data_IF_132883217450
#
_entry.id   IF_132883217450
#
_cell.length_a   1.000
_cell.length_b   1.000
_cell.length_c   1.000
_cell.angle_alpha   90.00
_cell.angle_beta   90.00
_cell.angle_gamma   90.00
#
_symmetry.space_group_name_H-M   'P 1'
#
loop_
_entity.id
_entity.type
_entity.pdbx_description
1 polymer ?
#
# COMPACT_ATOMS: atom_id res chain seq x y z
N UNK A 1 0.61 -5.59 5.10
CA UNK A 1 -0.13 -5.68 4.27
C UNK A 1 -0.51 -6.92 3.20
N UNK A 2 -1.50 -7.13 3.33
CA UNK A 2 -2.12 -8.68 2.68
C UNK A 2 -3.14 -8.60 2.20
N UNK A 3 -3.11 -9.73 1.39
CA UNK A 3 -4.41 -9.60 0.16
C UNK A 3 -4.29 -11.95 -0.18
N UNK A 4 -5.79 -12.29 -0.41
CA UNK A 4 -5.73 -13.37 -0.71
C UNK A 4 -5.30 -13.97 -1.86
N UNK A 5 -5.74 -12.42 -3.36
CA UNK A 5 -5.26 -12.95 -5.00
C UNK A 5 -4.18 -11.90 -5.07
N UNK A 6 -3.31 -12.18 -6.09
CA UNK A 6 -2.74 -11.33 -6.77
C UNK A 6 -3.54 -10.31 -7.82
N UNK A 7 -2.88 -8.68 -8.10
CA UNK A 7 -3.47 -7.71 -8.77
C UNK A 7 -4.75 -7.01 -7.86
N UNK A 8 -5.18 -7.21 -6.13
CA UNK A 8 -5.65 -6.36 -5.67
C UNK A 8 -5.08 -5.26 -5.72
N UNK A 9 -4.18 -4.29 -5.87
CA UNK A 9 -3.55 -3.38 -5.68
C UNK A 9 -2.32 -2.88 -4.51
N UNK A 10 -2.48 -4.12 -3.70
CA UNK A 10 -1.65 -4.02 -2.52
C UNK A 10 -0.43 -3.12 -2.52
N UNK A 11 0.67 -3.23 -3.26
CA UNK A 11 1.67 -2.70 -3.18
C UNK A 11 1.45 -1.24 -3.92
N UNK A 12 0.57 -0.74 -4.28
CA UNK A 12 -0.28 0.27 -5.06
C UNK A 12 -0.87 0.75 -3.44
N UNK A 13 -1.46 0.30 -2.74
CA UNK A 13 -1.86 0.92 -1.41
C UNK A 13 -0.83 1.11 -0.42
N UNK A 14 -0.03 0.23 -0.63
CA UNK A 14 1.43 0.16 0.75
C UNK A 14 2.18 1.57 0.18
N UNK A 15 2.31 2.03 -1.05
CA UNK A 15 3.43 2.72 -1.21
C UNK A 15 2.62 4.30 -1.33
N UNK A 16 0.93 4.70 -1.06
CA UNK A 16 0.52 5.64 -1.15
C UNK A 16 -0.01 6.06 -0.25
N UNK A 17 -0.32 4.63 1.02
CA UNK A 17 -0.39 5.02 2.45
C UNK A 17 0.73 5.30 3.32
N UNK A 18 1.71 4.93 2.72
CA UNK A 18 3.59 5.38 3.54
C UNK A 18 3.87 6.67 3.26
N UNK A 19 3.18 6.70 2.00
CA UNK A 19 3.77 8.40 1.39
C UNK A 19 3.18 8.82 2.21
N UNK A 20 1.68 8.86 2.43
CA UNK A 20 0.75 9.64 3.29
C UNK A 20 0.75 9.53 4.63
N UNK A 21 0.98 8.71 5.22
CA UNK A 21 2.04 9.17 6.92
C UNK A 21 2.85 9.82 6.57
N UNK A 22 3.97 9.45 5.71
CA UNK A 22 5.05 10.55 5.44
C UNK A 22 4.62 11.78 5.48
N UNK A 23 3.97 12.25 5.04
CA UNK A 23 3.31 13.66 4.13
C UNK A 23 2.74 14.02 5.54
N UNK A 24 2.36 13.39 7.03
CA UNK A 24 1.53 13.79 8.18
C UNK A 24 2.14 13.69 9.02
N UNK A 25 4.00 13.71 8.80
CA UNK A 25 5.11 13.91 9.74
C UNK A 25 5.41 12.44 10.20
N UNK A 26 4.36 11.51 10.07
CA UNK A 26 4.82 9.90 10.57
C UNK A 26 6.27 9.82 9.95
N UNK A 27 7.16 9.09 10.88
CA UNK A 27 8.39 8.29 10.49
C UNK A 27 7.90 6.98 10.21
N UNK A 28 8.04 6.80 8.74
CA UNK A 28 7.10 6.18 8.07
C UNK A 28 8.49 4.73 7.26
N UNK A 29 8.35 3.88 7.34
CA UNK A 29 9.51 2.83 6.26
C UNK A 29 8.15 1.99 5.69
N UNK A 30 8.79 1.54 4.52
CA UNK A 30 7.84 0.89 3.47
C UNK A 30 9.12 -0.74 3.47
N UNK A 31 8.61 -1.68 3.76
CA UNK A 31 9.65 -2.91 3.43
C UNK A 31 8.85 -3.45 2.07
N UNK A 32 9.54 -3.98 1.11
CA UNK A 32 9.06 -4.22 0.07
C UNK A 32 9.41 -6.06 0.18
N UNK A 33 8.68 -6.86 0.80
CA UNK A 33 8.75 -8.27 0.73
C UNK A 33 8.08 -8.98 -0.03
N UNK A 34 7.95 -9.08 -1.12
CA UNK A 34 7.39 -9.86 -2.07
C UNK A 34 8.82 -9.57 -3.13
N UNK A 35 10.00 -10.63 -2.36
CA UNK A 35 11.43 -10.86 -2.72
C UNK A 35 11.23 -11.34 -4.13
N UNK A 36 9.86 -12.33 -4.49
CA UNK A 36 9.59 -12.70 -5.84
C UNK A 36 9.46 -12.26 -6.93
N UNK A 37 8.61 -10.49 -6.78
CA UNK A 37 7.95 -9.51 -7.47
C UNK A 37 8.03 -8.26 -6.86
N UNK A 38 9.54 -7.36 -7.27
CA UNK A 38 9.61 -6.23 -6.49
C UNK A 38 8.88 -5.06 -7.34
N UNK A 39 8.06 -4.74 -7.05
CA UNK A 39 6.72 -4.12 -8.10
C UNK A 39 6.78 -2.56 -7.10
N UNK A 40 7.33 -2.65 -5.95
CA UNK A 40 7.56 -1.31 -5.08
C UNK A 40 8.60 -0.28 -5.86
N UNK A 41 10.09 -0.55 -6.36
CA UNK A 41 10.59 -0.34 -6.99
C UNK A 41 10.23 0.58 -8.24
N UNK A 42 9.37 -0.13 -8.79
CA UNK A 42 8.79 0.89 -10.00
C UNK A 42 7.88 1.76 -9.37
N UNK A 43 6.87 1.46 -8.58
CA UNK A 43 6.10 2.93 -8.00
C UNK A 43 7.58 4.08 -7.37
N UNK A 44 7.96 4.01 -6.95
CA UNK A 44 9.04 4.60 -5.91
C UNK A 44 10.14 5.29 -7.29
N UNK A 45 10.34 4.52 -8.32
CA UNK A 45 11.65 4.61 -8.89
C UNK A 45 12.89 4.52 -8.35
N UNK A 46 13.34 3.13 -7.33
CA UNK A 46 14.25 2.49 -6.61
C UNK A 46 14.49 1.59 -7.19
N UNK A 47 14.72 1.25 -8.64
CA UNK A 47 15.31 -0.07 -9.52
C UNK A 47 16.32 0.09 -9.62
N UNK A 48 17.03 0.93 -9.73
CA UNK A 48 18.58 0.58 -9.53
C UNK A 48 19.31 0.69 -7.73
N UNK A 49 18.61 0.89 -6.93
CA UNK A 49 19.18 0.81 -5.47
C UNK A 49 20.14 -0.49 -5.55
N UNK A 50 21.54 0.03 -5.08
CA UNK A 50 22.90 -0.67 -5.34
C UNK A 50 22.70 -1.92 -4.16
N UNK A 51 21.93 -1.39 -3.11
CA UNK A 51 21.70 -2.91 -1.85
C UNK A 51 20.00 -2.31 -1.58
N UNK A 52 19.63 -4.08 -1.19
CA UNK A 52 18.32 -4.66 -1.46
C UNK A 52 18.12 -5.02 -0.07
N UNK A 53 16.41 -5.68 0.27
CA UNK A 53 16.29 -6.28 1.04
C UNK A 53 16.92 -8.33 0.89
N UNK A 54 17.37 -8.68 -0.61
CA UNK A 54 17.78 -9.72 -1.03
C UNK A 54 19.14 -9.57 -0.49
N UNK A 55 20.14 -8.52 -0.35
CA UNK A 55 20.81 -8.37 -0.06
C UNK A 55 21.48 -8.40 1.88
N UNK A 56 20.30 -7.94 2.83
CA UNK A 56 20.22 -8.17 3.69
C UNK A 56 19.94 -9.58 4.53
N UNK A 57 19.02 -10.08 3.56
CA UNK A 57 18.59 -11.49 4.11
C UNK A 57 19.64 -12.50 3.59
N UNK A 58 20.40 -12.25 2.90
CA UNK A 58 21.48 -13.05 2.59
C UNK A 58 22.44 -12.89 3.25
N UNK A 59 22.91 -11.97 4.06
CA UNK A 59 23.66 -11.59 5.25
C UNK A 59 24.84 -10.97 4.36
N UNK A 60 24.84 -10.39 3.36
CA UNK A 60 25.88 -9.77 2.35
C UNK A 60 25.91 -7.85 2.93
N UNK A 61 24.89 -7.48 3.04
CA UNK A 61 25.33 -6.01 3.31
C UNK A 61 24.05 -5.82 4.99
N UNK A 62 24.07 -4.46 5.68
CA UNK A 62 23.43 -4.16 6.70
C UNK A 62 22.17 -3.33 6.22
N UNK A 63 21.00 -3.54 6.98
CA UNK A 63 20.28 -2.76 6.65
C UNK A 63 19.97 -1.04 6.75
N UNK A 64 21.11 -0.77 7.10
CA UNK A 64 20.45 0.58 6.79
C UNK A 64 21.65 1.70 5.50
N UNK A 65 22.30 0.51 4.70
CA UNK A 65 22.79 0.31 3.26
C UNK A 65 21.89 0.18 2.46
N UNK A 66 20.37 -0.45 2.89
CA UNK A 66 19.27 -0.83 2.09
C UNK A 66 18.26 0.34 2.29
N UNK A 67 18.13 1.18 2.94
CA UNK A 67 17.46 2.09 3.11
C UNK A 67 17.24 3.56 2.65
N UNK A 68 16.49 3.57 1.57
CA UNK A 68 16.21 4.86 0.99
C UNK A 68 15.48 6.21 0.83
N UNK A 69 15.57 7.19 1.20
CA UNK A 69 14.42 8.03 1.24
C UNK A 69 13.38 8.38 -0.22
N UNK A 70 12.27 8.61 0.07
CA UNK A 70 11.46 8.18 -1.06
C UNK A 70 10.63 9.92 -1.19
N UNK A 71 9.15 10.25 -1.82
CA UNK A 71 8.48 11.42 -1.48
C UNK A 71 7.78 11.53 0.03
N UNK A 72 8.05 13.08 0.62
CA UNK A 72 8.09 13.07 1.56
C UNK A 72 8.87 13.05 2.89
N UNK A 73 9.88 11.79 2.38
CA UNK A 73 10.62 11.48 3.69
C UNK A 73 10.56 9.91 4.19
N UNK A 74 9.67 9.30 3.43
CA UNK A 74 9.21 7.93 3.49
C UNK A 74 10.65 7.07 3.31
N UNK A 75 10.35 6.48 4.21
CA UNK A 75 11.92 5.17 3.96
C UNK A 75 11.34 4.07 3.69
N UNK A 76 12.51 3.55 2.43
CA UNK A 76 11.72 2.42 1.58
C UNK A 76 13.17 1.73 1.24
N UNK A 77 12.60 0.00 1.45
CA UNK A 77 13.68 -0.95 1.83
C UNK A 77 13.42 -1.78 0.15
N UNK A 78 13.59 -1.67 -0.82
CA UNK A 78 13.39 -2.33 -2.31
C UNK A 78 13.82 -3.87 -1.62
N UNK A 79 12.94 -4.80 -2.49
CA UNK A 79 12.97 -5.96 -3.05
C UNK A 79 14.23 -5.62 -4.61
N UNK A 80 15.30 -6.79 -4.01
CA UNK A 80 16.06 -6.99 -5.42
C UNK A 80 15.03 -7.64 -6.21
N UNK A 81 15.47 -7.77 -7.38
CA UNK A 81 15.08 -8.40 -8.94
C UNK A 81 16.23 -9.63 -9.45
N UNK A 82 17.29 -9.93 -8.65
CA UNK A 82 17.93 -10.27 -9.25
C UNK A 82 18.07 -12.11 -8.80
N UNK A 83 17.58 -12.93 -9.96
CA UNK A 83 17.44 -15.02 -9.17
C UNK A 83 18.60 -14.95 -8.45
N UNK A 84 20.02 -14.68 -8.69
CA UNK A 84 20.77 -15.27 -7.17
C UNK A 84 20.23 -14.11 -6.05
N UNK A 85 20.05 -12.87 -5.83
CA UNK A 85 19.31 -12.66 -4.56
C UNK A 85 18.23 -13.40 -4.15
N UNK A 86 17.37 -13.37 -4.89
CA UNK A 86 16.00 -14.64 -4.68
C UNK A 86 16.34 -15.92 -4.35
N UNK A 87 17.32 -16.62 -4.80
CA UNK A 87 17.97 -18.17 -4.19
C UNK A 87 18.66 -17.69 -2.91
N UNK A 88 19.58 -16.47 -2.50
CA UNK A 88 20.61 -16.38 -1.71
C UNK A 88 19.35 -16.18 -0.32
N UNK A 89 18.57 -15.14 -0.36
CA UNK A 89 18.01 -14.56 0.47
C UNK A 89 17.04 -15.82 1.46
N UNK A 90 17.41 -15.70 2.50
CA UNK A 90 16.93 -15.89 3.58
C UNK A 90 15.52 -15.71 4.38
N UNK A 91 14.01 -16.03 3.85
CA UNK A 91 13.03 -15.03 4.62
C UNK A 91 12.87 -15.32 5.75
N UNK A 92 13.36 -16.06 6.66
CA UNK A 92 13.20 -16.46 8.12
C UNK A 92 14.15 -15.16 8.76
N UNK A 93 15.13 -14.44 8.08
CA UNK A 93 15.68 -13.25 8.42
C UNK A 93 14.79 -12.40 8.62
N UNK A 94 13.51 -12.12 8.11
CA UNK A 94 12.55 -10.76 8.13
C UNK A 94 12.26 -10.43 8.95
N UNK A 95 12.45 -11.23 10.17
CA UNK A 95 11.72 -10.67 11.66
C UNK A 95 12.83 -10.25 12.21
N UNK A 96 14.19 -10.61 11.92
CA UNK A 96 15.06 -9.99 12.20
C UNK A 96 15.26 -8.27 12.03
N UNK A 97 14.99 -8.04 10.88
CA UNK A 97 15.16 -7.17 9.66
C UNK A 97 14.00 -6.11 10.90
N UNK A 98 12.58 -6.75 10.91
CA UNK A 98 11.76 -5.69 10.94
C UNK A 98 11.96 -5.59 12.80
N UNK A 99 12.69 -6.26 13.84
CA UNK A 99 13.13 -5.70 15.17
C UNK A 99 14.24 -4.70 15.35
N UNK A 100 14.50 -4.39 13.86
CA UNK A 100 16.41 -3.46 13.50
C UNK A 100 15.24 -1.98 13.25
N UNK A 101 13.98 -1.93 12.93
CA UNK A 101 13.42 -0.81 12.42
C UNK A 101 12.47 -0.60 12.81
N UNK A 102 11.77 -1.24 13.63
CA UNK A 102 10.32 -1.35 15.12
C UNK A 102 10.41 0.25 15.95
N UNK A 103 11.84 0.12 16.45
CA UNK A 103 12.09 0.96 17.47
C UNK A 103 12.33 2.49 17.05
N UNK A 104 12.60 2.67 15.99
CA UNK A 104 12.42 3.81 15.58
C UNK A 104 11.47 4.31 14.39
N UNK A 105 10.56 3.95 14.04
CA UNK A 105 9.22 4.09 13.21
C UNK A 105 7.96 4.01 13.89
N UNK A 106 7.47 4.54 13.83
CA UNK A 106 5.91 5.28 13.80
C UNK A 106 5.33 4.14 13.24
N UNK A 107 5.58 3.97 11.70
CA UNK A 107 4.71 2.71 10.87
C UNK A 107 5.99 2.29 10.07
N UNK A 108 5.48 0.59 10.25
CA UNK A 108 6.37 -0.01 9.11
C UNK A 108 5.35 -0.60 8.59
N UNK A 109 5.47 -0.32 6.94
CA UNK A 109 4.43 -1.06 6.61
C UNK A 109 5.15 -2.56 5.27
N UNK A 110 4.66 -3.24 6.14
CA UNK A 110 4.94 -4.62 4.98
C UNK A 110 4.35 -4.72 4.05
N UNK A 111 4.98 -4.59 2.51
CA UNK A 111 3.84 -5.04 1.12
C UNK A 111 4.84 -6.76 0.96
N UNK A 112 3.78 -7.46 1.31
CA UNK A 112 3.89 -9.17 1.43
C UNK A 112 3.66 -9.34 -0.10
N UNK A 113 4.37 -10.58 0.00
CA UNK A 113 3.67 -11.40 -1.26
C UNK A 113 2.21 -11.69 -1.22
N UNK A 114 1.39 -11.80 -2.37
CA UNK A 114 0.11 -12.25 -2.35
C UNK A 114 0.11 -13.65 -2.17
N UNK A 115 -0.93 -14.09 -1.56
CA UNK A 115 -1.59 -15.31 -1.51
C UNK A 115 -1.24 -15.94 0.02
N UNK A 116 -0.75 -17.33 0.06
CA UNK A 116 -0.39 -17.88 1.52
C UNK A 116 0.72 -19.19 1.07
N UNK A 117 1.77 -18.26 0.14
CA UNK A 117 2.98 -19.04 -0.35
C UNK A 117 3.65 -18.53 1.70
N UNK A 118 4.75 -19.26 1.13
CA UNK A 118 5.60 -19.51 2.53
C UNK A 118 6.06 -17.65 2.75
N UNK A 119 6.42 -17.53 2.08
CA UNK A 119 6.95 -16.02 1.98
C UNK A 119 5.68 -15.01 2.43
N UNK A 120 4.88 -15.35 1.87
CA UNK A 120 3.52 -14.21 2.44
C UNK A 120 3.15 -14.71 4.11
N UNK A 121 3.35 -16.04 4.33
CA UNK A 121 3.24 -16.60 5.39
C UNK A 121 4.08 -15.42 6.75
N UNK A 122 5.75 -15.71 5.91
CA UNK A 122 6.86 -15.12 6.86
C UNK A 122 6.18 -13.88 6.93
N UNK A 123 6.15 -13.10 6.48
CA UNK A 123 5.70 -11.37 5.96
C UNK A 123 4.76 -10.86 7.17
N UNK A 124 3.53 -11.79 6.99
CA UNK A 124 2.61 -11.48 8.05
C UNK A 124 2.81 -12.34 9.42
N UNK A 125 3.70 -13.04 9.91
CA UNK A 125 4.35 -13.63 10.94
C UNK A 125 5.02 -12.68 11.82
N UNK A 126 5.63 -11.87 10.41
CA UNK A 126 6.87 -10.74 11.31
C UNK A 126 5.89 -9.50 11.64
N UNK A 127 4.70 -8.70 11.38
CA UNK A 127 3.66 -7.88 11.24
C UNK A 127 2.99 -8.25 12.76
N UNK A 128 3.25 -7.07 13.51
CA UNK A 128 2.02 -7.33 14.30
C UNK A 128 0.25 -6.98 13.75
N UNK A 129 0.43 -6.03 13.03
CA UNK A 129 -1.14 -5.49 12.66
C UNK A 129 -1.17 -5.82 10.92
N UNK A 130 -2.46 -6.30 10.36
CA UNK A 130 -2.62 -6.55 9.17
C UNK A 130 -3.63 -5.96 8.71
N UNK A 131 -3.64 -5.28 7.49
CA UNK A 131 -4.59 -4.16 6.63
C UNK A 131 -4.98 -5.17 5.47
N UNK A 132 -6.15 -5.87 5.52
CA UNK A 132 -6.43 -6.42 4.24
C UNK A 132 -6.73 -5.92 2.71
N UNK A 133 -6.31 -5.76 1.21
CA UNK A 133 -6.10 -5.48 0.35
C UNK A 133 -7.14 -6.44 -0.59
N UNK A 134 -8.58 -6.07 -0.77
CA UNK A 134 -9.55 -6.83 -1.44
C UNK A 134 -9.84 -5.71 -2.52
N UNK A 135 -10.68 -6.34 -3.51
CA UNK A 135 -11.70 -5.49 -4.60
C UNK A 135 -13.00 -5.95 -4.38
N UNK A 136 -13.51 -5.24 -5.07
CA UNK A 136 -15.19 -5.13 -4.11
C UNK A 136 -16.06 -6.46 -4.93
N UNK A 137 -15.54 -7.73 -5.27
CA UNK A 137 -15.88 -9.06 -5.96
C UNK A 137 -15.96 -10.02 -4.58
N UNK A 138 -16.90 -10.81 -4.63
CA UNK A 138 -17.07 -11.85 -4.15
C UNK A 138 -15.40 -13.16 -4.11
N UNK A 139 -15.02 -13.20 -5.03
CA UNK A 139 -14.04 -13.92 -5.03
C UNK A 139 -12.73 -13.43 -4.21
N UNK A 140 -12.73 -11.97 -4.22
CA UNK A 140 -11.51 -11.68 -4.04
C UNK A 140 -11.59 -11.40 -2.14
N UNK A 141 -12.85 -11.22 -1.74
CA UNK A 141 -13.31 -11.15 -0.29
C UNK A 141 -13.11 -12.85 0.22
N UNK A 142 -13.77 -13.81 -0.40
CA UNK A 142 -13.44 -15.15 -0.05
C UNK A 142 -12.19 -15.56 -0.22
N UNK A 143 -11.13 -15.07 -0.69
CA UNK A 143 -9.71 -15.42 -0.67
C UNK A 143 -8.74 -14.38 0.81
N UNK A 144 -9.47 -13.54 0.84
CA UNK A 144 -9.07 -12.66 2.03
C UNK A 144 -9.56 -13.00 3.08
N UNK A 145 -10.58 -13.66 3.46
CA UNK A 145 -10.59 -14.80 4.62
C UNK A 145 -10.05 -16.11 4.70
N UNK A 146 -8.94 -16.42 3.79
CA UNK A 146 -8.48 -17.45 3.97
C UNK A 146 -6.73 -16.70 4.64
N UNK A 147 -6.82 -15.43 4.20
CA UNK A 147 -5.69 -14.57 4.87
C UNK A 147 -5.78 -14.56 6.31
N UNK A 148 -7.32 -13.96 6.74
CA UNK A 148 -7.58 -13.79 8.09
C UNK A 148 -7.17 -15.21 8.64
N UNK A 149 -7.99 -16.10 8.14
CA UNK A 149 -7.79 -17.45 9.22
C UNK A 149 -6.29 -17.92 9.26
N UNK A 150 -4.99 -17.55 8.53
CA UNK A 150 -4.28 -17.80 8.43
C UNK A 150 -3.31 -16.85 9.34
N UNK A 151 -3.62 -15.36 9.24
CA UNK A 151 -3.04 -14.31 10.50
C UNK A 151 -3.71 -14.57 11.57
N UNK A 152 -4.77 -14.96 12.28
CA UNK A 152 -5.37 -15.53 13.41
C UNK A 152 -4.04 -17.05 13.82
N UNK A 153 -3.87 -17.51 12.66
CA UNK A 153 -2.45 -18.39 13.72
C UNK A 153 -1.26 -18.11 14.11
N UNK A 154 -1.14 -17.32 13.16
CA UNK A 154 0.11 -17.02 13.40
C UNK A 154 0.05 -15.31 13.80
N UNK A 155 -0.63 -15.15 15.34
CA UNK A 155 -0.96 -14.09 16.19
C UNK A 155 -0.38 -12.56 15.65
N UNK A 156 -1.14 -12.71 13.99
CA UNK A 156 -1.33 -10.74 13.49
C UNK A 156 -2.50 -10.67 13.47
N UNK A 157 -3.19 -9.20 14.29
CA UNK A 157 -4.06 -9.03 14.23
C UNK A 157 -4.88 -8.54 12.69
N UNK A 158 -5.74 -8.36 12.75
CA UNK A 158 -6.70 -8.07 11.25
C UNK A 158 -6.86 -6.48 11.72
N UNK A 159 -6.26 -5.60 11.26
CA UNK A 159 -6.85 -4.15 11.88
C UNK A 159 -7.95 -3.62 10.65
N UNK A 160 -8.23 -4.41 9.93
CA UNK A 160 -9.02 -3.22 8.87
C UNK A 160 -9.02 -4.04 7.57
N UNK A 161 -9.81 -3.64 7.00
CA UNK A 161 -10.08 -4.03 5.18
C UNK A 161 -9.80 -2.53 4.25
N UNK A 162 -9.11 -2.57 3.34
CA UNK A 162 -9.13 -1.42 2.60
C UNK A 162 -9.78 -2.35 0.84
N UNK A 163 -11.24 -1.81 0.92
CA UNK A 163 -11.80 -2.04 -0.50
C UNK A 163 -11.14 -1.06 -1.71
N UNK A 164 -10.47 -1.92 -2.52
CA UNK A 164 -9.86 -0.99 -3.49
C UNK A 164 -10.30 -1.42 -5.06
N UNK A 165 -10.03 -0.43 -5.70
CA UNK A 165 -10.87 -0.21 -7.26
C UNK A 165 -12.28 -0.18 -7.14
N UNK A 166 -12.90 0.15 -6.58
CA UNK A 166 -14.68 0.48 -6.30
C UNK A 166 -15.35 1.20 -7.52
N UNK A 167 -15.80 0.58 -7.93
CA UNK A 167 -16.66 1.62 -9.51
C UNK A 167 -17.98 1.99 -9.57
N UNK A 168 -18.37 1.82 -7.65
CA UNK A 168 -20.05 1.57 -7.90
C UNK A 168 -20.68 1.03 -8.86
N UNK A 169 -20.35 -0.36 -9.26
CA UNK A 169 -21.20 -0.95 -10.35
C UNK A 169 -22.39 -1.67 -8.93
N UNK A 170 -23.49 -2.36 -9.78
CA UNK A 170 -24.12 -2.82 -8.93
C UNK A 170 -24.17 -4.23 -8.78
N UNK A 171 -22.66 -4.61 -9.08
CA UNK A 171 -22.44 -6.49 -9.08
C UNK A 171 -21.37 -6.15 -7.91
N UNK A 172 -20.84 -4.96 -7.62
CA UNK A 172 -19.84 -4.77 -6.88
C UNK A 172 -20.19 -4.95 -5.44
N UNK A 173 -19.72 -5.76 -4.33
CA UNK A 173 -20.14 -5.70 -2.89
C UNK A 173 -20.10 -4.28 -2.17
N UNK A 174 -21.18 -3.88 -1.31
CA UNK A 174 -21.15 -3.24 -0.74
C UNK A 174 -20.43 -2.72 0.43
N UNK A 175 -19.96 -1.84 1.26
CA UNK A 175 -19.06 -1.49 2.42
C UNK A 175 -19.42 -2.95 3.20
N UNK A 176 -21.15 -2.24 3.76
CA UNK A 176 -21.22 -3.45 4.57
C UNK A 176 -21.77 -4.76 4.30
N UNK A 177 -21.48 -5.31 3.17
CA UNK A 177 -21.78 -6.83 2.85
C UNK A 177 -20.28 -7.87 3.01
N UNK A 178 -19.06 -6.04 2.41
CA UNK A 178 -17.61 -6.57 2.91
C UNK A 178 -17.17 -6.54 4.27
N UNK A 179 -17.65 -5.79 5.53
CA UNK A 179 -17.69 -6.04 6.52
C UNK A 179 -18.51 -7.44 7.29
N UNK A 180 -19.63 -7.29 6.59
CA UNK A 180 -20.65 -8.96 7.21
C UNK A 180 -19.64 -10.20 6.70
N UNK A 181 -18.73 -10.23 5.79
CA UNK A 181 -18.30 -11.44 5.44
C UNK A 181 -17.28 -11.51 6.24
N UNK A 182 -16.24 -10.46 5.78
CA UNK A 182 -14.97 -10.33 6.92
C UNK A 182 -14.96 -10.06 8.27
N UNK A 183 -15.96 -10.06 8.50
CA UNK A 183 -16.02 -9.90 10.36
C UNK A 183 -14.97 -8.05 10.76
N UNK A 184 -14.85 -7.65 9.93
CA UNK A 184 -13.82 -6.66 10.20
C UNK A 184 -14.46 -5.45 9.34
N UNK A 185 -13.74 -4.00 10.54
CA UNK A 185 -14.32 -2.72 9.55
C UNK A 185 -13.41 -2.73 8.52
N UNK A 186 -14.64 -2.00 7.34
CA UNK A 186 -13.65 -1.45 6.05
C UNK A 186 -13.44 -0.05 6.38
N UNK A 187 -11.71 0.22 6.66
CA UNK A 187 -11.13 1.67 7.02
C UNK A 187 -11.88 2.52 5.37
N UNK A 188 -11.51 1.95 4.77
CA UNK A 188 -11.75 2.76 3.49
C UNK A 188 -12.04 2.27 2.31
N UNK A 189 -12.79 2.84 1.13
CA UNK A 189 -12.78 2.50 -0.02
C UNK A 189 -12.28 3.15 -0.99
N UNK A 190 -11.18 2.42 -1.58
CA UNK A 190 -10.56 3.36 -2.66
C UNK A 190 -11.43 3.58 -4.24
N UNK A 191 -11.63 4.85 -4.81
CA UNK A 191 -11.89 4.22 -6.08
C UNK A 191 -11.47 3.90 -7.04
N UNK A 192 -11.84 3.24 -7.95
CA UNK A 192 -11.04 3.36 -9.32
C UNK A 192 -10.69 4.81 -9.97
N UNK A 193 -9.76 4.49 -10.17
CA UNK A 193 -8.88 6.05 -10.72
C UNK A 193 -7.71 5.83 -11.86
N UNK A 194 -8.09 6.22 -13.01
CA UNK A 194 -7.15 6.30 -13.99
C UNK A 194 -5.89 7.48 -13.38
N UNK A 195 -6.00 7.94 -12.53
CA UNK A 195 -4.43 8.77 -12.41
C UNK A 195 -3.63 7.44 -11.33
N UNK A 196 -4.10 6.98 -10.62
CA UNK A 196 -3.28 5.36 -9.89
C UNK A 196 -2.15 5.11 -11.02
N UNK A 197 -3.14 4.98 -12.05
CA UNK A 197 -1.96 4.35 -13.44
C UNK A 197 -0.74 5.09 -13.92
N UNK A 198 -2.41 6.23 -14.02
CA UNK A 198 -0.64 7.45 -14.45
C UNK A 198 0.40 7.48 -13.60
N UNK A 199 0.47 7.64 -12.35
CA UNK A 199 1.20 8.10 -11.13
C UNK A 199 2.20 6.70 -11.17
N UNK A 200 1.49 5.49 -11.45
CA UNK A 200 2.67 4.62 -11.34
C UNK A 200 3.68 4.49 -12.63
N UNK A 201 3.14 5.28 -13.72
CA UNK A 201 3.68 4.82 -15.27
C UNK A 201 4.80 5.89 -14.98
N UNK A 202 4.76 7.01 -14.03
CA UNK A 202 5.75 7.90 -13.67
C UNK A 202 6.59 7.84 -12.92
N UNK A 203 6.73 6.57 -12.10
CA UNK A 203 7.22 6.38 -10.55
C UNK A 203 7.11 6.98 -9.78
N UNK A 204 5.96 7.48 -9.22
CA UNK A 204 5.21 8.55 -8.27
C UNK A 204 4.23 7.70 -7.60
N UNK A 205 3.96 7.93 -6.57
CA UNK A 205 2.74 7.72 -5.56
C UNK A 205 2.05 8.90 -6.19
N UNK A 206 0.16 8.76 -6.57
CA UNK A 206 -1.15 9.24 -6.48
C UNK A 206 -1.65 10.25 -5.32
N UNK A 207 -0.93 10.13 -4.44
CA UNK A 207 -1.06 10.87 -3.71
C UNK A 207 0.34 12.29 -3.42
N UNK A 208 1.08 12.01 -4.31
CA UNK A 208 2.00 12.94 -4.40
C UNK A 208 1.65 13.85 -5.98
N UNK A 209 1.42 13.12 -7.08
CA UNK A 209 1.33 13.24 -8.25
C UNK A 209 -0.29 13.78 -8.41
N UNK A 210 -1.17 13.60 -7.99
CA UNK A 210 -2.12 14.04 -7.99
C UNK A 210 -3.17 13.80 -7.15
N UNK A 211 -3.01 14.68 -5.92
CA UNK A 211 -3.24 14.75 -4.20
C UNK A 211 -4.47 15.20 -4.40
N UNK A 212 -5.38 15.95 -5.25
CA UNK A 212 -6.74 16.38 -5.50
C UNK A 212 -7.33 14.62 -6.40
N UNK A 213 -7.09 14.10 -6.57
CA UNK A 213 -8.02 12.98 -6.97
C UNK A 213 -8.29 11.69 -6.50
N UNK A 214 -9.57 11.31 -6.62
CA UNK A 214 -10.34 10.66 -5.17
C UNK A 214 -9.46 9.34 -4.93
N UNK A 215 -8.84 9.04 -5.32
CA UNK A 215 -8.05 7.80 -5.00
C UNK A 215 -7.11 8.47 -4.04
N UNK A 216 -6.18 9.13 -4.28
CA UNK A 216 -5.34 10.25 -3.45
C UNK A 216 -6.01 10.74 -1.93
N UNK A 217 -7.42 11.14 -2.18
CA UNK A 217 -8.11 11.40 -1.42
C UNK A 217 -8.30 10.58 -0.19
N UNK A 218 -8.94 9.56 -0.73
CA UNK A 218 -8.72 7.95 -0.27
C UNK A 218 -7.66 7.94 0.59
N UNK A 219 -6.43 7.42 -0.04
CA UNK A 219 -5.24 7.36 0.85
C UNK A 219 -5.14 8.28 1.88
N UNK A 220 -5.31 9.35 1.80
CA UNK A 220 -5.02 10.25 2.44
C UNK A 220 -5.93 10.18 4.04
N UNK A 221 -7.34 10.23 4.05
CA UNK A 221 -8.25 9.38 4.10
C UNK A 221 -7.93 8.24 5.66
N UNK A 222 -7.03 7.04 4.68
CA UNK A 222 -6.91 6.32 5.69
C UNK A 222 -5.55 6.57 6.33
N UNK A 223 -5.00 7.10 5.98
CA UNK A 223 -3.80 7.73 6.88
C UNK A 223 -3.70 8.44 7.99
N UNK A 224 -4.83 9.27 8.12
CA UNK A 224 -5.10 10.01 8.99
C UNK A 224 -6.49 9.44 9.80
N UNK A 225 -6.78 8.89 9.45
CA UNK A 225 -7.54 7.35 10.45
C UNK A 225 -6.29 6.72 11.18
N UNK A 226 -5.47 6.07 10.64
CA UNK A 226 -4.45 5.71 11.35
C UNK A 226 -3.32 6.57 12.03
N UNK A 227 -3.03 7.64 12.09
CA UNK A 227 -2.34 8.49 12.78
C UNK A 227 -3.51 9.03 13.71
N UNK A 228 -5.03 9.33 14.04
CA UNK A 228 -6.01 9.47 14.26
C UNK A 228 -6.36 10.72 14.36
N UNK A 229 -6.08 10.97 13.50
CA UNK A 229 -6.57 12.91 12.82
C UNK A 229 -7.81 12.99 12.09
N UNK A 230 -8.73 13.63 11.90
CA UNK A 230 -9.79 14.39 11.14
C UNK A 230 -9.41 14.86 10.29
N UNK A 231 -9.52 14.07 9.45
CA UNK A 231 -9.61 14.86 7.42
C UNK A 231 -10.46 15.18 6.43
N UNK A 232 -10.76 16.54 6.43
CA UNK A 232 -11.49 16.86 5.53
C UNK A 232 -10.99 16.59 4.06
N UNK A 233 -11.91 16.06 3.45
CA UNK A 233 -11.83 15.63 1.82
C UNK A 233 -12.02 16.79 1.21
N UNK A 234 -10.53 17.76 0.54
CA UNK A 234 -11.22 19.38 0.29
C UNK A 234 -12.36 19.34 -1.45
N UNK A 235 -13.26 19.93 -1.39
CA UNK A 235 -14.41 19.41 -2.21
C UNK A 235 -13.59 20.36 -3.11
N UNK A 236 -13.79 19.81 -4.20
CA UNK A 236 -13.70 20.07 -5.82
C UNK A 236 -14.10 21.29 -5.78
N UNK A 237 -13.39 22.53 -6.26
CA UNK A 237 -13.53 23.65 -6.64
C UNK A 237 -14.47 23.64 -7.78
N UNK A 238 -15.81 23.77 -7.79
CA UNK A 238 -16.95 23.72 -8.73
C UNK A 238 -17.25 25.49 -9.40
N UNK A 239 -16.65 26.20 -8.63
CA UNK A 239 -16.22 27.69 -9.30
C UNK A 239 -15.67 27.96 -10.45
N UNK A 240 -14.22 27.37 -10.18
CA UNK A 240 -13.53 27.32 -11.35
C UNK A 240 -13.92 26.71 -12.63
N UNK A 241 -14.57 25.66 -13.17
CA UNK A 241 -14.89 24.90 -13.78
C UNK A 241 -16.11 25.68 -14.40
N UNK A 242 -17.38 26.02 -13.98
CA UNK A 242 -18.47 26.93 -14.22
C UNK A 242 -17.48 28.15 -14.84
N UNK A 243 -16.84 28.90 -14.30
CA UNK A 243 -16.56 30.14 -14.42
C UNK A 243 -15.47 30.02 -16.01
N UNK A 244 -14.75 28.92 -16.45
CA UNK A 244 -14.16 28.81 -17.48
C UNK A 244 -15.27 28.42 -18.67
N UNK A 245 -16.00 27.76 -18.21
CA UNK A 245 -17.62 26.95 -19.70
C UNK A 245 -18.03 28.61 -19.73
N UNK A 246 -17.62 29.68 -18.70
CA UNK A 246 -18.93 30.60 -19.25
C UNK A 246 -17.87 31.99 -19.34
N UNK A 247 -16.68 31.92 -19.32
CA UNK A 247 -16.02 32.81 -20.17
C UNK A 247 -15.92 32.03 -21.75
N UNK A 248 -15.50 30.67 -21.70
CA UNK A 248 -15.51 30.43 -22.69
C UNK A 248 -16.53 30.44 -24.09
N UNK A 249 -17.56 30.70 -23.38
CA UNK A 249 -19.05 30.93 -24.27
C UNK A 249 -19.45 31.86 -24.52
N UNK A 250 -18.71 32.88 -23.72
CA UNK A 250 -18.82 34.58 -23.65
C UNK A 250 -17.74 35.13 -24.27
N UNK A 251 -16.39 34.60 -24.28
CA UNK A 251 -15.29 35.15 -24.73
C UNK A 251 -15.01 35.22 -26.45
N UNK A 252 -15.57 34.97 -27.15
CA UNK A 252 -15.46 35.03 -28.49
C UNK A 252 -16.87 36.25 -29.08
N UNK A 253 -16.36 37.01 -28.78
CA UNK A 253 -17.06 38.79 -29.69
C UNK A 253 -15.64 39.40 -29.81
#
# INVERSE_FOLDING_TARGET
>A
MASGKGGTGKTTVTANLGTALAELGAETYILDADIAMANLGLILRMEDAPVTLHDVLAGEADIEEAIYEGPHGVKVIPAGISLEGIRKANPDRLRDVVEHIIDRADFLLIDAPAGLGRDAITALSASTESLLVVNPEIASITDALKVKAVAERVDTQITGAVVNRVTKDKTELTKEEVEKILETPVMVEVPEDPEVRRAAAFGEPVVVRSPKSAAAQAFKKLAAELVGIEYEVPVPDKEGVLSKVIKGLFGRR
#
